data_IF_302676405783
#
_entry.id   IF_302676405783
#
_cell.length_a   1.000
_cell.length_b   1.000
_cell.length_c   1.000
_cell.angle_alpha   90.00
_cell.angle_beta   90.00
_cell.angle_gamma   90.00
#
_symmetry.space_group_name_H-M   'P 1'
#
loop_
_entity.id
_entity.type
_entity.pdbx_description
1 polymer ?
#
# COMPACT_ATOMS: atom_id res chain seq x y z
N UNK A 1 8.64 -16.34 -14.14
CA UNK A 1 7.70 -15.59 -13.89
C UNK A 1 7.03 -15.56 -12.44
N UNK A 2 7.13 -14.20 -11.49
CA UNK A 2 6.61 -14.33 -10.37
C UNK A 2 4.89 -14.93 -10.19
N UNK A 3 4.78 -15.43 -9.02
CA UNK A 3 3.53 -16.17 -8.88
C UNK A 3 2.41 -14.84 -8.75
N UNK A 4 3.14 -14.34 -7.77
CA UNK A 4 2.06 -12.81 -7.20
C UNK A 4 1.77 -12.13 -8.24
N UNK A 5 2.04 -12.13 -9.53
CA UNK A 5 1.72 -11.09 -10.93
C UNK A 5 1.10 -11.97 -11.94
N UNK A 6 1.30 -13.23 -11.37
CA UNK A 6 0.19 -14.11 -12.37
C UNK A 6 -0.77 -14.24 -11.54
N UNK A 7 -0.68 -14.65 -10.40
CA UNK A 7 -2.41 -14.26 -9.23
C UNK A 7 -2.60 -13.00 -9.94
N UNK A 8 -2.38 -11.62 -9.69
CA UNK A 8 -2.81 -10.43 -10.09
C UNK A 8 -4.08 -10.41 -11.74
N UNK A 9 -2.33 -10.82 -12.54
CA UNK A 9 -3.38 -10.96 -13.95
C UNK A 9 -4.51 -11.76 -14.09
N UNK A 10 -4.54 -13.16 -13.33
CA UNK A 10 -5.59 -13.64 -13.71
C UNK A 10 -6.90 -12.98 -12.85
N UNK A 11 -6.60 -12.50 -11.67
CA UNK A 11 -7.80 -11.78 -10.69
C UNK A 11 -7.98 -10.10 -11.75
N UNK A 12 -7.64 -9.77 -12.52
CA UNK A 12 -8.05 -8.87 -13.07
C UNK A 12 -8.98 -9.54 -14.51
N UNK A 13 -8.00 -10.66 -14.90
CA UNK A 13 -9.01 -11.14 -16.54
C UNK A 13 -10.21 -12.31 -15.75
N UNK A 14 -10.38 -12.30 -14.37
CA UNK A 14 -11.50 -13.21 -13.99
C UNK A 14 -12.95 -12.23 -13.58
N UNK A 15 -11.81 -10.82 -13.48
CA UNK A 15 -13.15 -9.66 -13.09
C UNK A 15 -13.66 -9.00 -14.20
N UNK A 16 -12.95 -9.01 -15.21
CA UNK A 16 -13.43 -8.34 -16.42
C UNK A 16 -14.25 -9.33 -17.51
N UNK A 17 -14.09 -10.26 -17.00
CA UNK A 17 -14.77 -11.96 -17.35
C UNK A 17 -16.06 -11.97 -17.10
N UNK A 18 -16.29 -11.51 -15.49
CA UNK A 18 -17.74 -11.57 -15.06
C UNK A 18 -17.68 -12.53 -14.38
N UNK A 19 -16.73 -13.14 -14.21
CA UNK A 19 -16.52 -14.50 -13.36
C UNK A 19 -16.82 -14.20 -11.75
N UNK A 20 -15.82 -13.16 -11.66
CA UNK A 20 -16.33 -12.51 -10.27
C UNK A 20 -16.66 -11.29 -10.15
N UNK A 21 -17.89 -11.58 -9.30
CA UNK A 21 -18.81 -9.90 -9.15
C UNK A 21 -17.38 -8.76 -8.63
N UNK A 22 -18.21 -7.85 -8.86
CA UNK A 22 -17.24 -6.29 -8.22
C UNK A 22 -17.50 -6.73 -6.32
N UNK A 23 -16.36 -6.77 -5.86
CA UNK A 23 -16.29 -6.26 -3.90
C UNK A 23 -16.75 -7.77 -3.52
N UNK A 24 -16.65 -8.80 -4.24
CA UNK A 24 -16.71 -10.26 -3.71
C UNK A 24 -16.73 -10.29 -2.29
N UNK A 25 -15.37 -10.11 -1.81
CA UNK A 25 -14.62 -10.05 -0.60
C UNK A 25 -15.43 -9.23 0.25
N UNK A 26 -15.89 -8.24 -0.12
CA UNK A 26 -16.18 -7.09 0.62
C UNK A 26 -17.73 -7.88 1.20
N UNK A 27 -18.91 -8.00 0.20
CA UNK A 27 -20.05 -8.08 0.51
C UNK A 27 -20.36 -8.98 -0.05
N UNK A 28 -19.59 -10.34 -0.11
CA UNK A 28 -20.76 -11.41 -0.62
C UNK A 28 -19.63 -12.26 0.49
N UNK A 29 -18.61 -12.69 0.43
CA UNK A 29 -17.67 -13.35 1.24
C UNK A 29 -17.76 -12.76 2.75
N UNK A 30 -17.55 -11.71 3.05
CA UNK A 30 -17.59 -10.67 4.54
C UNK A 30 -16.04 -10.96 4.47
N UNK A 31 -15.04 -11.62 3.62
CA UNK A 31 -13.94 -11.85 4.18
C UNK A 31 -12.73 -11.54 3.93
N UNK A 32 -12.83 -10.34 3.99
CA UNK A 32 -11.91 -8.97 3.92
C UNK A 32 -11.22 -8.50 5.53
N UNK A 33 -11.75 -9.01 6.21
CA UNK A 33 -11.09 -9.29 7.41
C UNK A 33 -10.21 -10.27 8.02
N UNK A 34 -10.65 -11.30 7.49
CA UNK A 34 -9.57 -12.55 7.75
C UNK A 34 -8.47 -12.69 6.51
N UNK A 35 -8.95 -12.04 5.45
CA UNK A 35 -7.64 -11.46 4.65
C UNK A 35 -6.70 -10.75 4.87
N UNK A 36 -6.66 -9.85 5.64
CA UNK A 36 -6.06 -8.93 6.14
C UNK A 36 -5.38 -9.39 7.08
N UNK A 37 -6.00 -10.17 7.95
CA UNK A 37 -5.70 -10.96 9.07
C UNK A 37 -4.41 -11.67 8.29
N UNK A 38 -4.63 -12.54 7.36
CA UNK A 38 -3.99 -13.75 6.68
C UNK A 38 -2.64 -12.91 6.31
N UNK A 39 -2.67 -12.27 5.59
CA UNK A 39 -1.51 -10.60 5.26
C UNK A 39 -0.49 -10.47 5.91
N UNK A 40 -1.14 -10.30 7.60
CA UNK A 40 -0.67 -9.58 8.76
C UNK A 40 0.24 -11.24 9.20
N UNK A 41 -0.53 -12.24 9.41
CA UNK A 41 0.39 -13.85 9.44
C UNK A 41 1.82 -14.10 8.80
N UNK A 42 1.57 -13.59 7.75
CA UNK A 42 2.29 -13.90 6.19
C UNK A 42 3.87 -13.09 6.84
N UNK A 43 3.80 -12.00 7.93
CA UNK A 43 5.04 -11.18 8.16
C UNK A 43 5.21 -12.25 9.34
N UNK A 44 5.16 -12.94 9.98
CA UNK A 44 5.72 -13.34 11.26
C UNK A 44 6.62 -14.46 11.13
N UNK A 45 6.42 -15.13 9.87
CA UNK A 45 7.85 -16.05 9.78
C UNK A 45 8.84 -15.49 9.16
N UNK A 46 8.98 -14.12 8.22
CA UNK A 46 9.80 -13.16 8.18
C UNK A 46 10.43 -12.54 9.12
N UNK A 47 9.67 -11.77 10.13
CA UNK A 47 10.09 -11.44 11.72
C UNK A 47 10.74 -12.32 12.44
N UNK A 48 10.49 -13.89 12.45
CA UNK A 48 11.48 -14.98 13.46
C UNK A 48 12.83 -14.90 12.57
N UNK A 49 12.73 -14.94 11.47
CA UNK A 49 14.44 -14.87 10.69
C UNK A 49 15.41 -13.69 10.80
N UNK A 50 15.07 -12.26 11.65
CA UNK A 50 15.94 -11.24 11.88
C UNK A 50 16.74 -11.73 12.91
N UNK A 51 17.57 -11.53 13.02
CA UNK A 51 18.77 -11.59 14.29
C UNK A 51 18.96 -10.39 15.28
N UNK A 52 18.65 -10.79 16.07
CA UNK A 52 18.44 -9.66 16.99
C UNK A 52 19.40 -8.75 17.11
N UNK A 53 20.78 -9.11 17.00
CA UNK A 53 22.08 -8.50 17.00
C UNK A 53 22.31 -7.49 15.67
N UNK A 54 21.52 -7.40 14.83
CA UNK A 54 21.18 -7.10 13.52
C UNK A 54 20.18 -5.57 13.95
N UNK A 55 19.26 -6.04 14.52
CA UNK A 55 18.34 -5.12 14.68
C UNK A 55 18.61 -3.32 14.98
N UNK A 56 19.71 -3.32 15.35
CA UNK A 56 19.98 -1.88 15.90
C UNK A 56 20.62 -1.23 14.34
N UNK A 57 21.43 -2.11 13.68
CA UNK A 57 21.74 -1.66 12.47
C UNK A 57 20.62 -1.62 11.63
N UNK A 58 19.66 -2.54 11.09
CA UNK A 58 18.25 -2.60 10.41
C UNK A 58 17.68 -1.51 11.10
N UNK A 59 17.54 -0.87 12.14
CA UNK A 59 16.50 0.21 12.56
C UNK A 59 17.20 1.36 12.09
N UNK A 60 18.11 1.75 12.27
CA UNK A 60 18.84 2.82 11.64
C UNK A 60 19.20 3.24 10.73
N UNK A 61 19.10 2.02 9.23
CA UNK A 61 19.13 2.16 7.93
C UNK A 61 17.16 2.67 7.74
N UNK A 62 16.45 2.02 8.18
CA UNK A 62 15.51 2.00 8.27
C UNK A 62 14.95 3.49 8.32
N UNK A 63 15.70 3.49 9.43
CA UNK A 63 15.13 5.23 9.92
C UNK A 63 15.15 6.34 9.02
N UNK A 64 17.13 5.92 8.37
CA UNK A 64 17.92 6.77 7.49
C UNK A 64 16.92 7.08 5.92
N UNK A 65 16.25 5.75 5.66
CA UNK A 65 15.53 5.73 4.37
C UNK A 65 14.41 6.05 4.63
N UNK A 66 13.32 6.05 5.61
CA UNK A 66 12.16 6.96 5.99
C UNK A 66 12.78 8.47 5.89
N UNK A 67 13.78 8.93 6.73
CA UNK A 67 13.55 10.39 6.40
C UNK A 67 13.62 11.10 5.10
N UNK A 68 14.90 10.07 4.70
CA UNK A 68 15.04 10.86 3.30
C UNK A 68 14.00 10.10 2.14
N UNK A 69 12.85 9.22 2.31
CA UNK A 69 11.84 8.90 1.02
C UNK A 69 10.64 10.17 1.92
N UNK A 70 10.76 10.81 3.13
CA UNK A 70 10.25 12.29 3.41
C UNK A 70 10.69 13.25 2.73
N UNK A 71 11.69 13.51 3.28
CA UNK A 71 12.14 14.53 2.38
C UNK A 71 11.92 14.73 0.85
N UNK A 72 12.28 13.72 0.02
CA UNK A 72 12.36 13.45 -1.02
C UNK A 72 11.09 13.27 -1.68
N UNK A 73 9.70 13.18 -1.08
CA UNK A 73 8.41 13.45 -1.14
C UNK A 73 8.02 14.85 -0.90
N UNK A 74 8.26 15.64 0.28
CA UNK A 74 8.02 17.24 0.20
C UNK A 74 8.63 17.81 -0.97
N UNK A 75 9.80 17.61 -1.53
CA UNK A 75 10.31 18.44 -2.09
C UNK A 75 9.62 18.06 -3.53
N UNK A 76 9.55 16.68 -4.05
CA UNK A 76 8.22 16.26 -5.22
C UNK A 76 7.37 17.18 -5.30
N UNK A 77 6.11 16.94 -4.18
CA UNK A 77 5.05 17.33 -4.11
C UNK A 77 4.66 18.95 -3.85
N UNK A 78 6.10 19.43 -3.00
CA UNK A 78 5.56 21.01 -3.14
C UNK A 78 6.77 22.26 -4.33
N UNK A 79 7.49 21.46 -4.91
CA UNK A 79 8.14 21.90 -5.64
C UNK A 79 8.12 21.97 -7.09
N UNK A 80 7.45 20.84 -7.51
CA UNK A 80 6.79 20.57 -8.46
C UNK A 80 5.11 21.03 -8.73
N UNK A 81 4.72 20.75 -9.90
CA UNK A 81 3.40 20.50 -9.91
C UNK A 81 2.74 19.51 -9.98
N UNK A 82 3.46 18.48 -9.81
CA UNK A 82 3.25 17.08 -9.46
C UNK A 82 1.77 16.75 -8.59
N UNK A 83 1.77 17.64 -7.86
CA UNK A 83 0.51 17.76 -6.97
C UNK A 83 -1.16 17.92 -7.74
N UNK A 84 -1.04 18.47 -8.69
CA UNK A 84 -2.27 18.71 -10.00
C UNK A 84 -2.53 18.06 -10.09
N UNK A 85 -2.17 16.64 -10.04
CA UNK A 85 -2.47 15.49 -10.71
C UNK A 85 -3.67 15.01 -10.10
N UNK A 86 -3.76 14.99 -8.69
CA UNK A 86 -4.24 14.84 -7.38
C UNK A 86 -5.14 15.45 -6.80
N UNK A 87 -5.23 16.83 -7.29
CA UNK A 87 -6.09 17.97 -6.70
C UNK A 87 -5.53 18.47 -5.41
N UNK A 88 -4.65 18.19 -4.66
CA UNK A 88 -4.58 18.47 -3.56
C UNK A 88 -2.85 18.40 -3.05
N UNK A 89 -1.92 19.26 -2.65
CA UNK A 89 -0.91 18.77 -2.16
C UNK A 89 -0.67 18.00 -1.05
N UNK A 90 -1.37 18.43 0.25
CA UNK A 90 -1.64 17.48 1.26
C UNK A 90 -2.01 15.67 0.99
N UNK A 91 -3.26 15.95 0.09
CA UNK A 91 -3.77 14.47 -0.37
C UNK A 91 -2.27 13.68 -1.54
N UNK A 92 -1.63 14.52 -2.06
CA UNK A 92 -0.79 13.68 -2.69
C UNK A 92 0.61 13.45 -1.82
N UNK A 93 1.30 14.21 -0.97
CA UNK A 93 1.61 13.58 0.14
C UNK A 93 1.60 12.46 0.74
N UNK A 94 -0.08 12.65 0.95
CA UNK A 94 -0.47 11.24 1.78
C UNK A 94 -0.17 10.30 1.07
N UNK A 95 -0.84 9.83 0.08
CA UNK A 95 -0.68 9.03 -1.48
C UNK A 95 0.69 8.40 -1.31
N UNK A 96 1.78 9.10 -1.66
CA UNK A 96 2.95 9.23 -1.54
C UNK A 96 3.49 8.19 -0.40
N UNK A 97 3.39 8.81 0.65
CA UNK A 97 3.60 8.13 1.88
C UNK A 97 3.11 6.29 2.26
N UNK A 98 1.91 6.09 1.32
CA UNK A 98 1.37 4.94 1.11
C UNK A 98 2.48 3.97 0.57
N UNK A 99 3.40 4.01 -0.47
CA UNK A 99 4.14 3.23 -0.50
C UNK A 99 5.54 3.23 0.43
N UNK A 100 5.42 3.50 1.92
CA UNK A 100 6.41 2.96 2.66
C UNK A 100 5.71 1.76 3.66
N UNK A 101 4.16 2.18 3.68
CA UNK A 101 3.55 0.62 4.63
C UNK A 101 3.29 -0.41 3.53
N UNK A 102 2.22 0.21 2.37
CA UNK A 102 1.94 -0.95 1.46
C UNK A 102 0.20 -1.41 1.85
N UNK A 103 -0.17 -2.25 1.06
CA UNK A 103 -1.76 -3.16 1.72
C UNK A 103 -1.09 -4.19 2.61
N UNK A 104 -1.95 -4.49 3.80
CA UNK A 104 -3.45 -4.20 4.12
C UNK A 104 -3.10 -2.46 5.06
N UNK A 105 -1.82 -1.93 5.67
CA UNK A 105 -2.17 -1.48 5.94
C UNK A 105 -2.19 0.48 5.93
N UNK A 106 -2.26 0.42 4.85
CA UNK A 106 -2.73 1.80 4.16
C UNK A 106 -4.34 2.09 4.00
N UNK A 107 -5.09 0.52 3.90
CA UNK A 107 -6.96 0.48 4.18
C UNK A 107 -7.06 0.56 5.51
N UNK A 108 -5.98 0.01 6.74
CA UNK A 108 -6.11 0.84 8.25
C UNK A 108 -6.52 1.91 8.58
N UNK A 109 -4.96 3.00 7.83
CA UNK A 109 -4.83 4.37 8.12
C UNK A 109 -5.69 4.99 7.18
N UNK A 110 -6.07 4.67 6.59
CA UNK A 110 -7.41 5.67 5.87
C UNK A 110 -8.65 5.56 6.33
N UNK A 111 -9.09 4.12 7.29
CA UNK A 111 -10.02 3.96 8.03
C UNK A 111 -10.18 4.98 9.35
N UNK A 112 -9.07 4.73 10.23
CA UNK A 112 -8.69 5.55 11.02
C UNK A 112 -8.80 6.86 10.77
N UNK A 113 -8.11 7.77 9.76
CA UNK A 113 -8.14 9.07 9.57
C UNK A 113 -9.52 9.25 9.26
N UNK A 114 -10.28 8.64 8.75
CA UNK A 114 -11.53 8.99 8.02
C UNK A 114 -12.65 8.98 9.92
N UNK A 115 -11.84 7.68 10.49
CA UNK A 115 -13.31 7.96 11.83
C UNK A 115 -12.77 8.89 13.02
N UNK A 116 -11.77 9.62 12.62
CA UNK A 116 -10.91 10.57 12.97
C UNK A 116 -11.53 12.00 12.77
N UNK A 117 -11.51 12.39 11.84
CA UNK A 117 -12.19 13.50 11.47
C UNK A 117 -13.93 13.72 10.83
N UNK A 118 -14.11 12.57 10.63
CA UNK A 118 -15.54 12.72 9.85
C UNK A 118 -16.65 12.67 11.22
N UNK A 119 -17.26 13.93 11.46
CA UNK A 119 -18.55 14.35 12.54
C UNK A 119 -19.83 13.61 12.21
N UNK A 120 -20.02 13.04 11.20
CA UNK A 120 -21.47 12.97 10.47
C UNK A 120 -21.25 11.31 9.54
N UNK A 121 -22.20 10.78 9.75
CA UNK A 121 -22.13 9.56 8.15
C UNK A 121 -22.22 10.31 7.17
N UNK A 122 -22.62 10.91 7.11
CA UNK A 122 -22.53 11.84 5.68
C UNK A 122 -20.69 12.25 5.37
N UNK A 123 -20.86 12.66 6.27
CA UNK A 123 -18.89 12.96 6.08
C UNK A 123 -18.10 12.12 5.77
N UNK A 124 -18.15 10.73 7.01
CA UNK A 124 -17.65 9.84 6.75
C UNK A 124 -17.71 8.76 5.38
N UNK A 125 -18.21 8.58 5.12
CA UNK A 125 -18.70 7.73 3.58
C UNK A 125 -17.73 9.20 2.18
N UNK A 126 -18.13 10.85 2.15
CA UNK A 126 -17.38 11.37 1.27
C UNK A 126 -16.08 11.30 1.50
N UNK A 127 -15.47 11.24 2.60
CA UNK A 127 -14.29 11.29 3.44
C UNK A 127 -13.36 9.66 2.89
N UNK A 128 -14.01 8.47 2.68
CA UNK A 128 -13.70 7.12 2.81
C UNK A 128 -13.40 7.03 1.66
N UNK A 129 -14.69 7.37 0.86
CA UNK A 129 -14.61 7.33 -0.94
C UNK A 129 -13.19 8.28 -1.52
N UNK A 130 -12.70 9.07 -0.72
CA UNK A 130 -11.95 10.12 -1.69
C UNK A 130 -10.38 9.28 -1.27
N UNK A 131 -9.99 8.95 0.07
CA UNK A 131 -9.36 8.84 1.01
C UNK A 131 -8.70 7.36 0.97
N UNK A 132 -10.09 6.61 1.12
CA UNK A 132 -9.86 5.05 1.10
C UNK A 132 -9.23 4.45 -0.19
N UNK A 133 -10.09 5.00 -1.40
CA UNK A 133 -9.30 4.57 -2.71
C UNK A 133 -8.31 5.23 -2.93
N UNK A 134 -7.61 5.96 -2.55
CA UNK A 134 -6.53 6.37 -3.24
C UNK A 134 -5.65 6.02 -2.36
N UNK A 135 -5.53 5.61 -1.26
CA UNK A 135 -4.55 5.24 -0.36
C UNK A 135 -4.27 4.02 -0.41
N UNK A 136 -5.02 3.07 -0.82
CA UNK A 136 -5.54 1.10 -0.95
C UNK A 136 -4.94 1.26 -2.64
N UNK A 137 -5.11 1.96 -3.36
CA UNK A 137 -4.89 1.98 -4.75
C UNK A 137 -3.09 2.24 -4.67
N UNK A 138 -2.48 3.36 -4.25
CA UNK A 138 -1.45 3.94 -4.19
C UNK A 138 -0.72 2.69 -3.52
N UNK A 139 -1.05 1.91 -2.35
CA UNK A 139 -0.30 1.19 -1.12
C UNK A 139 -0.29 0.17 -2.00
N UNK A 140 -1.22 -0.67 -2.67
CA UNK A 140 -0.94 -1.75 -3.62
C UNK A 140 0.03 -1.80 -5.03
N UNK A 141 -0.85 -0.60 -5.98
CA UNK A 141 0.66 -0.54 -6.97
C UNK A 141 1.92 -0.28 -6.41
N UNK A 142 2.29 0.80 -5.65
CA UNK A 142 4.01 0.68 -5.63
C UNK A 142 4.40 -0.20 -4.61
N UNK A 143 3.77 -0.52 -3.58
CA UNK A 143 4.53 -1.90 -3.23
C UNK A 143 4.27 -2.89 -3.24
N UNK A 144 3.25 -3.43 -3.67
CA UNK A 144 3.09 -4.89 -3.93
C UNK A 144 3.48 -5.04 -5.55
N UNK A 145 3.14 -4.47 -6.63
CA UNK A 145 3.17 -4.27 -8.53
C UNK A 145 4.74 -3.19 -8.81
N UNK A 146 4.69 -2.51 -8.33
CA UNK A 146 6.10 -1.81 -8.73
C UNK A 146 7.33 -2.57 -8.22
N UNK A 147 7.17 -2.82 -6.53
CA UNK A 147 8.09 -3.18 -5.86
C UNK A 147 8.88 -4.71 -6.26
N UNK A 148 7.93 -5.52 -6.74
CA UNK A 148 8.07 -6.83 -6.42
C UNK A 148 8.63 -6.67 -8.36
N UNK A 149 8.29 -5.89 -9.28
CA UNK A 149 8.96 -5.73 -10.46
C UNK A 149 10.09 -5.29 -10.41
N UNK A 150 10.64 -4.10 -10.02
CA UNK A 150 11.87 -3.64 -9.59
C UNK A 150 12.85 -4.43 -8.83
N UNK A 151 12.65 -5.39 -8.15
CA UNK A 151 13.00 -6.09 -7.00
C UNK A 151 13.67 -7.21 -7.75
N UNK A 152 12.71 -8.04 -8.98
CA UNK A 152 12.54 -8.98 -9.36
C UNK A 152 13.83 -8.39 -10.78
N UNK A 153 14.01 -7.38 -11.42
CA UNK A 153 15.05 -6.74 -12.18
C UNK A 153 16.04 -6.55 -11.71
N UNK A 154 16.69 -6.09 -10.66
CA UNK A 154 17.57 -6.10 -9.66
C UNK A 154 18.34 -6.54 -9.14
N UNK A 155 17.37 -8.29 -9.00
CA UNK A 155 18.10 -9.70 -8.47
C UNK A 155 18.18 -10.23 -10.19
N UNK A 156 17.83 -10.32 -10.81
CA UNK A 156 18.81 -10.43 -11.85
C UNK A 156 19.82 -9.66 -12.79
N UNK A 157 19.91 -8.49 -12.69
CA UNK A 157 21.27 -7.86 -12.33
C UNK A 157 22.33 -8.18 -11.62
N UNK A 158 21.75 -8.55 -10.26
CA UNK A 158 22.66 -9.13 -9.23
C UNK A 158 23.34 -10.50 -9.83
N UNK A 159 22.91 -11.06 -10.49
CA UNK A 159 22.89 -12.11 -10.42
C UNK A 159 22.39 -13.54 -9.82
N UNK A 160 21.02 -13.21 -9.00
CA UNK A 160 21.11 -14.09 -8.19
C UNK A 160 19.71 -14.64 -8.71
#
# INVERSE_FOLDING_TARGET
>A
INMSILCMVFGIVARNTGLVPPNIMRDQAKANGMFSFLSLCTIIPSLAKVDWAQLPVIGFKAVVIFVAVVIFTFIVFYLTPAWKIVGSKNLSIGIAMCQLIGYPGTELIATEITNAVAQTPEERDAISSKIQTAYVISGFTSVTILSVFIASFLAKLMGA
#
